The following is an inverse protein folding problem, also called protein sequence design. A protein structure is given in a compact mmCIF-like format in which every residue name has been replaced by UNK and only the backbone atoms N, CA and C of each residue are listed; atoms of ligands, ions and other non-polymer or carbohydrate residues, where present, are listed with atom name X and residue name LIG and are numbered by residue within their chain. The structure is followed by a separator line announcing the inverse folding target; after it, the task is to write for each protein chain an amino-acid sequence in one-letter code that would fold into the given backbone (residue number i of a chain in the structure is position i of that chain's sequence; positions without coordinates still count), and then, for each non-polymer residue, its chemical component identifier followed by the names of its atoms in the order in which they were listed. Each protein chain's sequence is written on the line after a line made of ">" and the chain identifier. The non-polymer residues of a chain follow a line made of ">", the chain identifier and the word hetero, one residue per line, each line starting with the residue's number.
data_IF_214735652437
#
_entry.id   IF_214735652437
#
_cell.length_a   1.000
_cell.length_b   1.000
_cell.length_c   1.000
_cell.angle_alpha   90.00
_cell.angle_beta   90.00
_cell.angle_gamma   90.00
#
_symmetry.space_group_name_H-M   'P 1'
#
loop_
_entity.id
_entity.type
_entity.pdbx_description
1 polymer ?
#
# COMPACT_ATOMS: atom_id res chain seq x y z
N UNK A 1 -7.93 21.79 -3.94
CA UNK A 1 -7.04 20.47 -3.85
C UNK A 1 -7.68 19.09 -3.60
N UNK A 2 -7.72 18.48 -4.20
CA UNK A 2 -8.61 17.19 -3.76
C UNK A 2 -7.57 16.10 -3.55
N UNK A 3 -7.73 14.65 -2.50
CA UNK A 3 -6.61 13.98 -2.01
C UNK A 3 -6.67 13.19 -3.04
N UNK A 4 -5.55 13.09 -3.93
CA UNK A 4 -4.60 12.45 -4.89
C UNK A 4 -4.35 10.90 -4.23
N UNK A 5 -4.78 10.59 -3.18
CA UNK A 5 -4.46 9.04 -3.00
C UNK A 5 -4.86 7.84 -3.35
N UNK A 6 -6.22 8.24 -4.38
CA UNK A 6 -6.82 7.53 -5.27
C UNK A 6 -5.89 7.16 -6.49
N UNK A 7 -4.99 8.15 -6.60
CA UNK A 7 -4.26 8.07 -7.95
C UNK A 7 -2.60 7.75 -7.78
N UNK A 8 -2.53 8.02 -6.68
CA UNK A 8 -1.25 8.00 -6.38
C UNK A 8 -0.64 7.19 -4.72
N UNK A 9 -1.58 6.12 -4.19
CA UNK A 9 -1.12 5.95 -2.66
C UNK A 9 0.25 5.76 -2.04
N UNK A 10 0.79 5.53 -3.58
CA UNK A 10 2.23 5.07 -2.82
C UNK A 10 3.19 5.80 -4.42
N UNK A 11 3.94 7.26 -3.95
CA UNK A 11 4.35 8.11 -4.55
C UNK A 11 6.05 7.53 -5.51
N UNK A 12 6.01 6.05 -4.93
CA UNK A 12 7.71 5.81 -4.96
C UNK A 12 8.19 5.83 -5.97
N UNK A 13 8.02 6.19 -7.62
CA UNK A 13 8.29 6.51 -8.48
C UNK A 13 8.95 7.95 -8.47
N UNK A 14 8.23 8.79 -7.18
CA UNK A 14 8.96 10.21 -7.37
C UNK A 14 9.77 10.50 -6.11
N UNK A 15 9.70 9.63 -5.15
CA UNK A 15 10.60 9.62 -3.85
C UNK A 15 11.91 8.85 -4.40
N UNK A 16 11.68 8.10 -5.11
CA UNK A 16 13.09 7.34 -5.85
C UNK A 16 14.25 8.36 -6.28
N UNK A 17 13.37 9.88 -7.15
CA UNK A 17 14.05 10.58 -7.47
C UNK A 17 14.78 11.49 -6.45
N UNK A 18 14.39 11.42 -4.88
CA UNK A 18 14.91 11.91 -3.99
C UNK A 18 16.12 10.83 -3.18
N UNK A 19 15.43 9.81 -2.96
CA UNK A 19 16.34 8.62 -2.52
C UNK A 19 17.59 8.33 -2.56
N UNK A 20 18.42 8.58 -1.69
CA UNK A 20 19.84 8.47 -2.42
C UNK A 20 20.82 6.85 -1.88
N UNK A 21 19.80 6.15 -1.10
CA UNK A 21 20.29 4.98 -0.39
C UNK A 21 19.44 3.73 -0.56
N UNK A 22 18.64 4.04 -0.04
CA UNK A 22 17.09 2.88 -0.07
C UNK A 22 15.70 3.16 0.23
N UNK A 23 15.00 2.74 -0.71
CA UNK A 23 13.39 3.37 -0.63
C UNK A 23 12.85 2.28 -0.04
N UNK A 24 12.14 2.57 0.77
CA UNK A 24 11.00 1.41 1.97
C UNK A 24 9.58 2.05 1.32
N UNK A 25 8.75 1.41 1.22
CA UNK A 25 7.47 1.62 0.62
C UNK A 25 6.83 0.72 1.98
N UNK A 26 5.67 1.82 2.42
CA UNK A 26 4.69 0.72 3.11
C UNK A 26 3.26 0.97 2.70
N UNK A 27 2.42 -0.25 2.07
CA UNK A 27 1.51 -0.25 1.29
C UNK A 27 0.56 -0.62 2.23
N UNK A 28 -0.97 0.40 2.61
CA UNK A 28 -1.87 -0.15 3.14
C UNK A 28 -3.23 -0.28 2.68
N UNK A 29 -3.40 -0.32 1.46
CA UNK A 29 -4.17 -0.23 0.87
C UNK A 29 -4.88 -1.52 0.72
N UNK A 30 -6.19 -1.58 0.66
CA UNK A 30 -7.09 -2.67 0.65
C UNK A 30 -7.13 -4.08 -0.65
N UNK A 31 -6.89 -5.35 0.02
CA UNK A 31 -6.81 -6.02 -0.71
C UNK A 31 -8.04 -6.47 -1.65
N UNK A 32 -7.79 -6.66 -3.36
CA UNK A 32 -9.31 -6.64 -3.69
C UNK A 32 -9.70 -8.02 -3.42
N UNK A 33 -11.26 -7.26 -2.86
CA UNK A 33 -12.08 -8.70 -2.74
C UNK A 33 -12.57 -9.20 -3.79
N UNK A 34 -12.87 -10.54 -3.80
CA UNK A 34 -13.76 -11.24 -4.78
C UNK A 34 -15.42 -10.72 -4.86
N UNK A 35 -15.95 -10.72 -5.93
CA UNK A 35 -17.17 -9.89 -6.24
C UNK A 35 -17.79 -9.96 -5.39
N UNK A 36 -18.85 -9.26 -4.81
CA UNK A 36 -20.22 -8.68 -4.91
C UNK A 36 -20.85 -8.17 -6.13
N UNK A 37 -21.55 -8.71 -6.28
CA UNK A 37 -22.30 -8.75 -7.59
C UNK A 37 -22.58 -7.20 -7.90
N UNK A 38 -22.23 -6.98 -9.55
CA UNK A 38 -21.85 -5.43 -10.03
C UNK A 38 -23.56 -5.23 -10.62
N UNK A 39 -24.23 -4.45 -9.80
CA UNK A 39 -25.78 -4.73 -10.32
C UNK A 39 -25.91 -2.86 -10.81
N UNK A 40 -24.85 -2.00 -11.11
CA UNK A 40 -25.48 -0.77 -11.01
C UNK A 40 -24.22 -0.21 -11.92
N UNK A 41 -23.74 0.84 -12.87
CA UNK A 41 -22.75 1.68 -13.65
C UNK A 41 -21.67 2.26 -12.86
N UNK A 42 -22.05 2.47 -11.61
CA UNK A 42 -21.35 3.05 -10.31
C UNK A 42 -20.50 2.12 -10.06
N UNK A 43 -21.01 0.05 -9.36
CA UNK A 43 -20.48 -0.34 -9.21
C UNK A 43 -19.09 -1.04 -10.39
N UNK A 44 -19.53 -1.24 -11.48
CA UNK A 44 -18.33 -1.11 -12.35
C UNK A 44 -17.40 -0.22 -12.71
N UNK A 45 -18.06 1.34 -12.35
CA UNK A 45 -16.86 2.62 -12.45
C UNK A 45 -15.92 1.73 -11.13
N UNK A 46 -16.19 1.60 -9.89
CA UNK A 46 -15.34 1.26 -8.82
C UNK A 46 -14.73 -0.14 -8.86
N UNK A 47 -15.05 -0.81 -9.51
CA UNK A 47 -14.79 -1.82 -9.66
C UNK A 47 -13.42 -1.83 -10.90
N UNK A 48 -13.49 -1.17 -11.85
CA UNK A 48 -12.36 -0.66 -12.79
C UNK A 48 -11.40 0.22 -11.81
N UNK A 49 -11.85 0.91 -10.98
CA UNK A 49 -10.70 1.46 -10.74
C UNK A 49 -10.32 0.72 -9.07
N UNK A 50 -10.40 -0.42 -8.55
CA UNK A 50 -9.62 -1.18 -8.00
C UNK A 50 -8.93 -1.70 -8.74
N UNK A 51 -9.06 -2.60 -9.85
CA UNK A 51 -7.96 -3.32 -10.93
C UNK A 51 -6.87 -2.28 -10.87
N UNK A 52 -7.29 -1.29 -11.43
CA UNK A 52 -6.76 -0.08 -11.83
C UNK A 52 -5.61 0.08 -11.15
N UNK A 53 -6.01 0.24 -9.70
CA UNK A 53 -5.13 0.44 -8.43
C UNK A 53 -4.28 -0.43 -8.56
N UNK A 54 -4.98 -1.73 -8.33
CA UNK A 54 -3.64 -3.18 -8.13
C UNK A 54 -2.93 -3.24 -9.31
N UNK A 55 -3.15 -3.20 -10.14
CA UNK A 55 -2.14 -2.85 -11.31
C UNK A 55 -0.60 -2.12 -11.61
N UNK A 56 -1.67 -0.74 -11.15
CA UNK A 56 -0.51 0.87 -10.93
C UNK A 56 0.29 0.21 -9.16
N UNK A 57 -0.43 0.42 -8.20
CA UNK A 57 0.12 -0.65 -7.06
C UNK A 57 1.39 -1.82 -7.49
N UNK A 58 1.61 -2.46 -8.72
CA UNK A 58 2.46 -3.48 -8.58
C UNK A 58 3.44 -2.74 -9.18
N UNK A 59 3.40 -1.83 -10.09
CA UNK A 59 4.54 -1.07 -10.84
C UNK A 59 5.13 -0.33 -9.58
N UNK A 60 4.44 0.46 -8.77
CA UNK A 60 5.04 1.40 -8.06
C UNK A 60 5.83 0.91 -6.93
N UNK A 61 5.33 -0.21 -6.49
CA UNK A 61 6.05 -0.82 -5.49
C UNK A 61 7.50 -1.78 -5.90
N UNK A 62 7.76 -1.83 -7.40
CA UNK A 62 9.08 -2.42 -7.42
C UNK A 62 9.19 -1.65 -8.12
N UNK A 63 9.57 -0.27 -8.11
CA UNK A 63 10.49 0.62 -7.76
C UNK A 63 11.20 0.80 -6.30
N UNK A 64 10.40 0.50 -5.15
CA UNK A 64 11.22 0.32 -3.86
C UNK A 64 12.10 -0.77 -3.79
N UNK A 65 12.86 -0.67 -2.84
CA UNK A 65 14.03 -1.79 -2.69
C UNK A 65 12.86 -2.74 -1.40
N UNK A 66 12.35 -2.31 -0.63
CA UNK A 66 11.98 -3.28 0.18
C UNK A 66 9.84 -2.71 0.44
N UNK A 67 9.34 -3.29 0.24
CA UNK A 67 7.49 -2.74 0.20
C UNK A 67 7.26 -3.70 1.74
N UNK A 68 6.87 -2.86 3.08
CA UNK A 68 5.89 -3.63 3.87
C UNK A 68 4.45 -3.50 3.67
N UNK A 69 3.76 -4.56 4.06
CA UNK A 69 2.55 -4.90 3.68
C UNK A 69 1.69 -5.34 5.26
N UNK A 70 1.76 -3.72 5.88
CA UNK A 70 0.97 -4.66 7.48
C UNK A 70 -0.70 -5.26 6.94
N UNK A 71 -0.73 -6.45 7.57
CA UNK A 71 -2.28 -6.76 7.67
C UNK A 71 -3.50 -6.30 8.49
N UNK A 72 -3.84 -4.79 7.52
CA UNK A 72 -4.75 -4.22 7.74
C UNK A 72 -5.77 -4.06 6.88
N UNK A 73 -5.92 -4.69 5.97
CA UNK A 73 -7.05 -4.80 4.75
C UNK A 73 -8.09 -5.14 4.55
N UNK A 74 -8.48 -5.30 6.09
CA UNK A 74 -9.67 -5.81 6.10
C UNK A 74 -10.56 -4.79 7.53
N UNK A 75 -9.67 -3.76 7.87
CA UNK A 75 -10.10 -2.56 8.50
C UNK A 75 -10.76 -1.64 7.58
N UNK A 76 -12.52 -1.19 8.33
CA UNK A 76 -12.69 0.12 7.34
C UNK A 76 -11.96 1.22 7.40
N UNK A 77 -11.23 1.79 6.78
CA UNK A 77 -10.09 2.87 6.73
C UNK A 77 -10.74 4.68 7.85
N UNK A 78 -12.06 4.41 8.05
CA UNK A 78 -12.63 5.32 8.84
C UNK A 78 -13.04 4.99 10.00
N UNK A 79 -12.64 3.53 10.24
CA UNK A 79 -13.13 2.77 11.84
C UNK A 79 -11.48 3.21 13.02
N UNK A 80 -11.64 4.37 13.32
CA UNK A 80 -11.17 5.01 14.66
C UNK A 80 -10.73 3.74 15.86
N UNK A 81 -12.03 3.22 16.06
CA UNK A 81 -12.12 2.38 17.15
C UNK A 81 -11.03 1.38 17.37
N UNK A 82 -10.25 0.57 16.06
CA UNK A 82 -9.48 -0.09 16.33
C UNK A 82 -7.91 0.59 15.99
N UNK A 83 -7.89 1.87 16.30
CA UNK A 83 -6.21 2.37 16.24
C UNK A 83 -5.39 2.00 16.64
N UNK A 84 -5.17 1.06 18.03
CA UNK A 84 -4.38 0.11 18.50
C UNK A 84 -3.97 -0.90 17.76
N UNK A 85 -4.37 -1.75 17.24
CA UNK A 85 -4.62 -2.99 16.58
C UNK A 85 -3.76 -2.38 15.80
N UNK A 86 -4.28 -1.17 14.71
CA UNK A 86 -3.87 -1.34 13.79
C UNK A 86 -2.03 -0.60 13.43
N UNK A 87 -1.65 0.37 15.09
CA UNK A 87 -0.34 0.15 14.95
C UNK A 87 0.53 -0.59 15.11
N UNK A 88 -0.15 -1.75 16.12
CA UNK A 88 0.60 -2.74 15.78
C UNK A 88 1.00 -3.93 15.17
N UNK A 89 -0.20 -3.92 14.20
CA UNK A 89 0.42 -4.59 12.71
C UNK A 89 1.29 -4.10 11.96
N UNK A 90 1.23 -2.78 12.16
CA UNK A 90 2.36 -1.94 11.05
C UNK A 90 3.58 -1.89 12.30
N UNK A 91 3.51 -2.58 13.37
CA UNK A 91 4.77 -2.54 14.40
C UNK A 91 5.45 -4.04 14.16
N UNK A 92 4.51 -5.23 13.67
CA UNK A 92 4.93 -6.22 13.70
C UNK A 92 5.15 -6.71 12.19
N UNK A 93 4.55 -5.95 11.05
CA UNK A 93 5.07 -6.07 9.93
C UNK A 93 6.53 -5.58 9.94
N UNK A 94 6.76 -4.40 10.60
CA UNK A 94 8.17 -3.52 10.17
C UNK A 94 9.07 -4.64 11.09
N UNK A 95 8.86 -5.29 12.02
CA UNK A 95 9.68 -6.09 12.90
C UNK A 95 9.98 -6.93 11.69
N UNK A 96 9.42 -7.73 11.13
CA UNK A 96 9.38 -8.63 10.37
C UNK A 96 9.68 -8.36 9.34
N UNK A 97 10.19 -7.21 8.82
CA UNK A 97 10.81 -6.48 7.52
C UNK A 97 12.25 -6.29 7.99
N UNK A 98 12.87 -6.16 9.29
CA UNK A 98 14.05 -5.94 9.79
C UNK A 98 15.10 -6.56 9.28
N UNK A 99 15.03 -8.07 8.75
CA UNK A 99 16.37 -8.78 8.40
C UNK A 99 16.78 -8.37 6.55
N UNK A 100 15.57 -8.56 5.81
CA UNK A 100 15.41 -7.53 4.69
C UNK A 100 15.84 -6.38 4.23
N UNK A 101 15.26 -5.31 5.26
CA UNK A 101 15.73 -4.02 5.48
C UNK A 101 17.42 -3.89 5.58
N UNK A 102 18.14 -5.01 6.06
CA UNK A 102 19.81 -4.83 6.28
C UNK A 102 19.93 -5.09 4.85
N UNK A 103 19.77 -6.24 4.06
CA UNK A 103 20.30 -6.71 3.20
C UNK A 103 20.15 -6.05 2.34
N UNK A 104 18.63 -5.02 2.02
CA UNK A 104 18.23 -4.51 0.99
C UNK A 104 19.21 -2.77 1.52
N UNK A 105 19.68 -2.60 1.98
CA UNK A 105 19.88 -0.85 2.58
C UNK A 105 21.30 -0.60 3.05
N UNK A 106 21.83 -2.02 3.48
CA UNK A 106 23.42 -1.97 3.99
C UNK A 106 24.72 -2.71 2.77
N UNK A 107 24.04 -2.80 1.73
CA UNK A 107 24.82 -3.36 0.69
C UNK A 107 25.35 -2.69 -0.42
N UNK A 108 25.65 -1.53 -0.11
CA UNK A 108 25.29 -0.36 -1.16
C UNK A 108 26.33 1.11 -0.91
#
# INVERSE_FOLDING_TARGET
>A
LCDIGVFNSLPTTVTRTYATKCLVAVDVSARLKQLSRCDTAVDVLMRMDEIGESHFRKHVCATADLVINPDVSDMAWFDFSSSRQLIEAGREAARQAVPSLTAACCGS
#
